data_IF_925388997246
#
_entry.id   IF_925388997246
#
_cell.length_a   1.000
_cell.length_b   1.000
_cell.length_c   1.000
_cell.angle_alpha   90.00
_cell.angle_beta   90.00
_cell.angle_gamma   90.00
#
_symmetry.space_group_name_H-M   'P 1'
#
loop_
_entity.id
_entity.type
_entity.pdbx_description
1 polymer ?
#
# COMPACT_ATOMS: atom_id res chain seq x y z
N UNK A 1 8.56 0.09 -22.44
CA UNK A 1 7.48 -0.01 -21.43
C UNK A 1 7.40 1.07 -20.67
N UNK A 2 8.13 1.08 -19.66
CA UNK A 2 8.39 2.38 -18.85
C UNK A 2 8.24 3.49 -19.61
N UNK A 3 8.97 4.28 -20.37
CA UNK A 3 8.58 5.21 -21.18
C UNK A 3 7.11 5.53 -21.60
N UNK A 4 6.60 4.78 -22.25
CA UNK A 4 5.06 4.62 -22.55
C UNK A 4 4.40 4.64 -21.37
N UNK A 5 4.14 4.24 -20.33
CA UNK A 5 3.68 4.53 -19.10
C UNK A 5 3.90 5.68 -18.05
N UNK A 6 5.05 6.19 -18.47
CA UNK A 6 5.32 7.81 -17.93
C UNK A 6 4.62 8.51 -18.56
N UNK A 7 4.67 8.25 -19.87
CA UNK A 7 4.44 9.58 -20.97
C UNK A 7 2.05 9.28 -20.79
N UNK A 8 1.58 7.99 -20.26
CA UNK A 8 0.13 8.10 -20.09
C UNK A 8 -0.23 8.59 -18.72
N UNK A 9 0.92 8.28 -17.63
CA UNK A 9 0.55 9.14 -16.53
C UNK A 9 0.73 10.49 -16.45
N UNK A 10 1.96 10.47 -17.33
CA UNK A 10 2.07 12.51 -17.05
C UNK A 10 1.15 13.49 -16.97
N UNK A 11 0.18 13.37 -17.40
CA UNK A 11 -1.19 14.47 -16.99
C UNK A 11 -1.47 14.44 -15.53
N UNK A 12 -1.52 13.08 -14.92
CA UNK A 12 -1.88 12.98 -13.37
C UNK A 12 -0.63 13.98 -12.44
N UNK A 13 0.82 13.76 -12.73
CA UNK A 13 2.02 14.31 -12.02
C UNK A 13 1.69 15.86 -12.23
N UNK A 14 2.07 16.49 -13.53
CA UNK A 14 1.56 17.92 -14.07
C UNK A 14 0.28 18.60 -13.35
N UNK A 15 -0.78 17.59 -13.50
CA UNK A 15 -1.58 18.54 -12.59
C UNK A 15 -1.69 18.08 -10.65
N UNK A 16 -0.55 17.79 -10.57
CA UNK A 16 -0.61 17.43 -9.02
C UNK A 16 -1.39 16.28 -8.31
N UNK A 17 -2.18 15.60 -9.24
CA UNK A 17 -3.36 14.72 -8.74
C UNK A 17 -2.07 13.14 -8.83
N UNK A 18 -1.20 12.97 -8.62
CA UNK A 18 -0.41 11.85 -8.41
C UNK A 18 0.06 11.47 -6.85
N UNK A 19 -0.32 10.72 -6.46
CA UNK A 19 0.50 10.89 -5.46
C UNK A 19 1.60 9.72 -5.47
N UNK A 20 1.51 8.31 -5.91
CA UNK A 20 2.78 7.17 -6.14
C UNK A 20 2.36 6.66 -7.29
N UNK A 21 3.69 6.35 -8.09
CA UNK A 21 3.18 4.99 -8.67
C UNK A 21 3.79 3.85 -7.89
N UNK A 22 2.97 2.52 -7.85
CA UNK A 22 3.49 1.62 -6.76
C UNK A 22 3.55 0.55 -7.47
N UNK A 23 5.04 -0.42 -7.08
CA UNK A 23 5.65 -1.12 -7.56
C UNK A 23 5.81 -2.21 -6.55
N UNK A 24 4.34 -3.54 -6.62
CA UNK A 24 3.72 -4.19 -5.74
C UNK A 24 4.79 -5.77 -5.88
N UNK A 25 5.88 -6.38 -5.06
CA UNK A 25 6.11 -6.89 -5.61
C UNK A 25 5.93 -8.55 -5.64
N UNK A 26 5.50 -9.50 -6.28
CA UNK A 26 4.76 -10.40 -5.74
C UNK A 26 6.22 -11.51 -4.64
N UNK A 27 5.50 -12.76 -3.87
CA UNK A 27 6.04 -13.57 -2.93
C UNK A 27 7.02 -14.72 -3.90
N UNK A 28 7.17 -14.49 -5.40
CA UNK A 28 8.09 -14.95 -6.03
C UNK A 28 9.71 -14.00 -6.24
N UNK A 29 9.64 -12.43 -5.78
CA UNK A 29 10.69 -11.80 -6.06
C UNK A 29 11.17 -11.77 -4.73
N UNK A 30 12.71 -12.81 -4.68
CA UNK A 30 13.51 -13.04 -3.95
C UNK A 30 14.56 -11.88 -3.53
N UNK A 31 15.10 -11.60 -2.27
CA UNK A 31 16.48 -10.81 -1.85
C UNK A 31 17.43 -11.64 -2.66
N UNK A 32 17.62 -10.83 -3.82
CA UNK A 32 19.13 -11.67 -4.73
C UNK A 32 19.44 -9.60 -4.96
N UNK A 33 20.79 -10.21 -5.35
CA UNK A 33 21.66 -8.87 -5.85
C UNK A 33 20.51 -8.47 -7.14
N UNK A 34 20.49 -9.39 -8.15
CA UNK A 34 20.08 -8.74 -9.27
C UNK A 34 18.53 -8.16 -9.03
N UNK A 35 17.61 -8.50 -8.13
CA UNK A 35 16.92 -7.54 -7.50
C UNK A 35 16.63 -6.41 -6.80
N UNK A 36 18.00 -6.39 -5.84
CA UNK A 36 18.30 -5.27 -5.57
C UNK A 36 18.60 -4.20 -6.37
N UNK A 37 19.27 -4.50 -7.97
CA UNK A 37 19.84 -3.48 -8.69
C UNK A 37 18.80 -3.23 -9.57
N UNK A 38 17.80 -3.89 -9.64
CA UNK A 38 16.75 -3.85 -10.29
C UNK A 38 15.83 -2.44 -10.00
N UNK A 39 15.71 -2.34 -8.03
CA UNK A 39 15.03 -1.72 -7.60
C UNK A 39 16.11 -0.11 -7.61
N UNK A 40 17.93 -0.33 -7.67
CA UNK A 40 18.56 0.97 -8.29
C UNK A 40 17.55 1.75 -8.91
N UNK A 41 17.42 0.97 -10.32
CA UNK A 41 17.23 1.31 -11.56
C UNK A 41 16.04 1.81 -11.76
N UNK A 42 14.95 2.02 -10.90
CA UNK A 42 13.34 2.34 -10.60
C UNK A 42 13.52 3.90 -11.23
N UNK A 43 14.00 4.34 -10.26
CA UNK A 43 14.19 6.04 -10.17
C UNK A 43 14.85 6.42 -11.89
N UNK A 44 15.86 6.16 -12.64
CA UNK A 44 16.34 6.39 -13.25
C UNK A 44 15.38 5.81 -14.87
N UNK A 45 14.04 4.78 -14.71
CA UNK A 45 13.05 4.34 -15.07
C UNK A 45 11.94 5.64 -15.74
N UNK A 46 11.98 6.19 -14.13
CA UNK A 46 10.68 6.72 -13.95
C UNK A 46 11.16 8.30 -13.52
N UNK A 47 11.85 9.00 -13.85
CA UNK A 47 12.76 10.06 -13.46
C UNK A 47 11.40 11.17 -13.20
N UNK A 48 11.52 11.76 -11.79
CA UNK A 48 10.59 12.56 -10.97
C UNK A 48 9.49 12.38 -10.61
N UNK A 49 8.98 11.10 -11.15
CA UNK A 49 7.63 10.50 -10.10
C UNK A 49 7.89 9.98 -8.50
N UNK A 50 6.95 10.08 -7.96
CA UNK A 50 7.20 9.81 -6.47
C UNK A 50 6.44 8.12 -6.87
N UNK A 51 7.59 7.60 -6.53
CA UNK A 51 7.43 5.81 -6.55
C UNK A 51 7.64 5.16 -5.60
N UNK A 52 6.88 4.10 -4.67
CA UNK A 52 6.30 3.64 -3.92
C UNK A 52 6.82 2.03 -3.62
N UNK A 53 7.38 0.98 -2.93
CA UNK A 53 7.96 -0.44 -3.20
C UNK A 53 7.06 -1.57 -2.23
N UNK A 54 6.68 -2.14 -2.86
CA UNK A 54 5.39 -3.43 -1.84
C UNK A 54 6.26 -4.71 -1.23
N UNK A 55 6.81 -4.93 -0.46
CA UNK A 55 7.37 -6.53 -0.45
C UNK A 55 6.23 -7.11 0.13
N UNK A 56 5.87 -8.52 -0.96
CA UNK A 56 5.02 -9.32 -0.31
C UNK A 56 5.83 -11.11 -0.16
N UNK A 57 7.25 -10.68 0.22
CA UNK A 57 7.66 -12.01 0.62
C UNK A 57 8.96 -11.84 1.63
N UNK A 58 9.06 -12.43 2.76
CA UNK A 58 9.61 -12.36 4.09
C UNK A 58 10.73 -11.96 3.95
N UNK A 59 11.79 -12.68 3.11
CA UNK A 59 13.37 -12.62 3.18
C UNK A 59 13.71 -11.40 2.50
N UNK A 60 12.90 -10.10 2.21
CA UNK A 60 13.37 -8.76 2.14
C UNK A 60 13.36 -7.98 3.45
N UNK A 61 12.43 -8.33 4.46
CA UNK A 61 11.69 -8.03 6.00
C UNK A 61 12.04 -8.85 7.11
N UNK A 62 12.43 -9.54 6.95
CA UNK A 62 13.39 -10.41 8.40
C UNK A 62 14.19 -9.91 8.97
N UNK A 63 14.20 -9.95 9.98
CA UNK A 63 15.54 -9.58 11.41
C UNK A 63 16.84 -9.38 10.57
N UNK A 64 17.11 -10.20 9.80
CA UNK A 64 18.45 -9.92 9.07
C UNK A 64 18.50 -9.18 8.47
N UNK A 65 17.42 -9.23 6.96
CA UNK A 65 17.42 -8.42 5.74
C UNK A 65 16.76 -6.91 5.85
N UNK A 66 15.98 -6.79 6.79
CA UNK A 66 15.13 -5.27 7.18
C UNK A 66 15.62 -4.22 6.90
N UNK A 67 16.82 -3.93 7.83
CA UNK A 67 17.88 -2.55 7.89
C UNK A 67 18.44 -2.21 6.20
N UNK A 68 19.41 -3.42 5.95
CA UNK A 68 19.29 -3.24 4.34
C UNK A 68 18.85 -3.16 3.46
N UNK A 69 17.51 -3.83 3.18
CA UNK A 69 16.60 -3.28 2.40
C UNK A 69 15.65 -1.70 2.71
N UNK A 70 15.59 -1.47 3.64
CA UNK A 70 15.10 -0.23 3.61
C UNK A 70 16.34 1.29 3.69
N UNK A 71 17.75 0.57 3.99
CA UNK A 71 18.76 1.07 3.72
C UNK A 71 19.30 1.82 2.21
N UNK A 72 18.61 0.58 0.83
CA UNK A 72 18.55 0.33 -0.21
C UNK A 72 17.55 1.31 -0.73
N UNK A 73 16.11 1.36 -0.18
CA UNK A 73 15.09 2.26 -0.76
C UNK A 73 15.20 3.24 -0.26
N UNK A 74 16.10 3.89 0.92
CA UNK A 74 16.58 4.97 1.50
C UNK A 74 17.50 5.92 -0.10
N UNK A 75 18.50 5.02 -0.06
CA UNK A 75 19.62 5.27 -1.02
C UNK A 75 19.12 5.55 -2.54
N UNK A 76 18.12 5.05 -2.94
CA UNK A 76 17.16 5.02 -4.47
C UNK A 76 16.25 6.03 -4.39
N UNK A 77 16.08 6.53 -2.85
CA UNK A 77 14.87 7.51 -2.97
C UNK A 77 12.98 7.27 -3.19
N UNK A 78 13.30 6.00 -3.12
CA UNK A 78 12.01 5.06 -3.07
C UNK A 78 10.80 4.92 -1.50
N UNK A 79 9.95 4.92 -1.85
CA UNK A 79 8.90 4.76 0.00
C UNK A 79 8.79 3.51 0.03
N UNK A 80 9.08 3.04 1.31
CA UNK A 80 8.80 1.92 1.35
C UNK A 80 7.06 1.56 1.72
N UNK A 81 6.37 0.79 1.15
CA UNK A 81 5.28 0.79 1.48
C UNK A 81 5.20 -0.34 2.78
N UNK A 82 4.62 0.09 3.75
CA UNK A 82 4.31 -0.37 5.23
C UNK A 82 3.10 -1.37 5.10
N UNK A 83 3.04 -2.46 5.45
CA UNK A 83 1.98 -3.60 5.23
C UNK A 83 1.69 -3.75 6.19
N UNK A 84 -0.12 -4.07 6.68
CA UNK A 84 -0.71 -4.60 7.64
C UNK A 84 -1.23 -6.04 6.47
N UNK A 85 -1.00 -7.03 7.24
CA UNK A 85 -1.15 -8.47 6.47
C UNK A 85 -0.88 -9.67 7.22
N UNK A 86 -1.41 -10.72 7.53
CA UNK A 86 -1.79 -12.24 7.98
C UNK A 86 0.02 -12.65 7.82
N UNK A 87 0.30 -12.70 9.23
CA UNK A 87 2.09 -13.11 9.81
C UNK A 87 1.66 -14.44 9.42
N UNK A 88 1.91 -15.66 8.18
CA UNK A 88 2.13 -16.84 8.03
C UNK A 88 3.50 -16.91 6.58
N UNK A 89 3.54 -17.68 6.56
CA UNK A 89 4.84 -18.45 5.29
C UNK A 89 5.60 -17.30 5.02
N UNK A 90 6.36 -17.80 4.15
CA UNK A 90 7.33 -16.93 3.37
C UNK A 90 6.68 -15.77 2.16
N UNK A 91 5.30 -16.14 2.03
CA UNK A 91 4.72 -14.87 1.15
C UNK A 91 4.07 -13.87 2.23
N UNK A 92 4.15 -13.25 3.32
CA UNK A 92 3.78 -12.59 4.24
C UNK A 92 4.83 -11.77 4.84
N UNK A 93 4.78 -10.41 4.89
CA UNK A 93 6.19 -9.48 5.20
C UNK A 93 5.86 -9.22 6.68
N UNK A 94 6.56 -8.84 7.89
CA UNK A 94 6.05 -7.62 8.96
C UNK A 94 5.60 -6.88 8.65
N UNK A 95 5.08 -5.94 9.99
CA UNK A 95 4.52 -5.19 9.86
C UNK A 95 4.95 -4.15 10.06
N UNK A 96 6.81 -3.55 10.02
CA UNK A 96 7.72 -3.10 10.22
C UNK A 96 6.90 -1.71 10.13
N UNK A 97 7.44 -0.62 10.78
CA UNK A 97 7.88 0.97 10.55
C UNK A 97 8.91 1.50 10.04
N UNK A 98 8.86 2.28 8.86
CA UNK A 98 9.85 3.12 8.10
C UNK A 98 9.66 4.06 7.60
N UNK A 99 9.94 5.00 7.32
CA UNK A 99 9.79 6.19 6.77
C UNK A 99 10.87 6.26 5.68
N UNK A 100 11.64 5.69 4.71
CA UNK A 100 12.46 5.65 3.91
C UNK A 100 12.15 6.61 2.64
N UNK A 101 11.55 7.57 2.70
CA UNK A 101 11.49 8.63 1.77
C UNK A 101 10.95 9.46 2.70
N UNK A 102 11.21 10.84 2.61
CA UNK A 102 10.81 12.11 3.67
C UNK A 102 9.28 13.00 2.72
N UNK A 103 9.32 12.66 1.53
CA UNK A 103 8.42 13.12 0.51
C UNK A 103 7.14 12.49 1.19
N UNK A 104 7.22 11.23 0.86
CA UNK A 104 5.60 10.00 0.88
C UNK A 104 6.09 8.47 1.78
N UNK A 105 5.13 8.69 2.97
CA UNK A 105 5.16 7.42 3.50
C UNK A 105 3.79 6.97 2.75
N UNK A 106 3.65 5.61 2.45
CA UNK A 106 2.66 4.86 2.27
C UNK A 106 2.03 3.91 3.07
N UNK A 107 1.09 3.20 3.64
CA UNK A 107 0.96 2.28 4.46
C UNK A 107 -0.46 1.43 3.35
N UNK A 108 -0.40 0.86 3.28
CA UNK A 108 -1.63 -0.87 3.04
C UNK A 108 -2.07 -1.84 3.82
N UNK A 109 -3.39 -1.72 4.25
CA UNK A 109 -4.10 -2.65 5.06
C UNK A 109 -4.38 -3.66 3.98
N UNK A 110 -4.03 -5.23 3.84
CA UNK A 110 -4.32 -5.79 3.15
C UNK A 110 -5.51 -6.95 3.83
N UNK A 111 -6.10 -6.81 5.46
CA UNK A 111 -6.46 -7.79 6.52
C UNK A 111 -5.29 -8.94 6.92
N UNK A 112 -6.41 -9.29 7.96
CA UNK A 112 -5.50 -10.15 8.94
C UNK A 112 -5.95 -11.64 8.46
N UNK A 113 -6.51 -11.96 6.97
CA UNK A 113 -7.02 -13.56 7.31
C UNK A 113 -6.31 -14.57 6.98
N UNK A 114 -5.54 -15.03 7.83
CA UNK A 114 -4.41 -16.13 8.04
C UNK A 114 -5.37 -17.44 7.08
N UNK A 115 -6.83 -17.39 7.12
CA UNK A 115 -6.71 -19.07 6.95
C UNK A 115 -7.09 -18.92 4.97
N UNK A 116 -7.61 -17.73 4.78
CA UNK A 116 -7.53 -17.66 2.54
C UNK A 116 -6.24 -17.15 2.38
N UNK A 117 -5.28 -17.00 3.11
CA UNK A 117 -3.97 -16.20 2.62
C UNK A 117 -3.65 -17.28 1.65
N UNK A 118 -3.14 -18.31 1.66
CA UNK A 118 -2.68 -19.32 0.78
C UNK A 118 -3.44 -20.04 0.18
N UNK A 119 -4.87 -20.44 0.52
CA UNK A 119 -5.89 -21.28 -0.47
C UNK A 119 -6.29 -20.27 -1.17
N UNK A 120 -6.47 -21.08 -2.93
CA UNK A 120 -6.71 -20.44 -3.86
C UNK A 120 -8.53 -21.24 -3.78
N UNK A 121 -9.43 -20.02 -3.48
CA UNK A 121 -10.76 -21.02 -3.29
C UNK A 121 -11.30 -20.27 -4.44
N UNK A 122 -11.17 -19.66 -5.49
CA UNK A 122 -11.61 -19.66 -6.55
C UNK A 122 -11.88 -18.37 -6.93
N UNK A 123 -11.66 -17.53 -5.81
CA UNK A 123 -12.30 -16.10 -5.90
C UNK A 123 -11.23 -15.12 -4.84
N UNK A 124 -10.29 -14.28 -5.50
CA UNK A 124 -9.00 -13.56 -4.50
C UNK A 124 -9.50 -12.71 -4.00
N UNK A 125 -11.12 -12.34 -4.18
CA UNK A 125 -11.13 -11.53 -2.36
C UNK A 125 -11.43 -12.06 -1.26
N UNK A 126 -11.44 -13.37 -1.42
CA UNK A 126 -11.53 -13.98 -0.06
C UNK A 126 -10.18 -14.15 0.77
N UNK A 127 -9.06 -13.53 0.20
CA UNK A 127 -8.02 -13.57 0.67
C UNK A 127 -8.15 -12.25 1.44
N UNK A 128 -8.60 -11.00 1.26
CA UNK A 128 -8.74 -9.89 1.53
C UNK A 128 -9.86 -9.33 2.12
N UNK A 129 -10.91 -10.54 2.48
CA UNK A 129 -11.94 -10.51 3.42
C UNK A 129 -11.73 -10.10 4.89
N UNK A 130 -11.69 -8.89 5.58
CA UNK A 130 -11.66 -8.69 6.36
C UNK A 130 -11.73 -7.58 7.27
N UNK A 131 -12.69 -7.51 8.14
CA UNK A 131 -13.70 -6.37 8.88
C UNK A 131 -12.67 -6.49 10.14
N UNK A 132 -11.90 -5.04 10.03
CA UNK A 132 -10.29 -4.72 10.89
C UNK A 132 -11.65 -4.15 12.05
N UNK A 133 -10.79 -4.64 13.54
CA UNK A 133 -11.36 -3.79 14.72
C UNK A 133 -10.60 -3.08 15.23
N UNK A 134 -11.79 -2.38 16.19
CA UNK A 134 -10.95 -0.83 16.55
C UNK A 134 -9.36 -1.28 17.17
N UNK A 135 -9.05 -1.98 17.95
CA UNK A 135 -8.36 -2.57 18.16
C UNK A 135 -6.52 -2.93 17.56
N UNK A 136 -6.95 -3.63 16.60
CA UNK A 136 -6.22 -3.65 15.57
C UNK A 136 -5.56 -2.71 14.73
N UNK A 137 -6.71 -1.68 14.38
CA UNK A 137 -6.02 -0.12 13.85
C UNK A 137 -5.54 0.56 14.85
N UNK A 138 -6.02 0.72 15.94
CA UNK A 138 -4.93 1.63 17.03
C UNK A 138 -3.52 0.86 17.15
N UNK A 139 -3.62 0.34 16.94
CA UNK A 139 -2.01 -0.41 16.98
C UNK A 139 -0.56 0.19 15.84
N UNK A 140 -1.59 0.93 14.90
CA UNK A 140 -1.36 1.72 13.77
C UNK A 140 -1.34 2.79 13.59
N UNK A 141 -2.16 3.02 14.95
CA UNK A 141 -2.64 5.22 15.18
C UNK A 141 -0.72 5.75 15.60
N UNK A 142 -0.01 4.92 16.41
CA UNK A 142 0.51 5.50 16.55
C UNK A 142 2.12 5.61 15.54
N UNK A 143 1.98 4.76 14.82
CA UNK A 143 2.56 4.82 13.90
C UNK A 143 2.74 5.76 12.54
N UNK A 144 1.19 6.06 12.38
CA UNK A 144 0.66 6.97 11.90
C UNK A 144 0.69 8.38 11.80
N UNK A 145 0.78 8.54 13.36
CA UNK A 145 1.17 9.83 13.87
C UNK A 145 2.56 10.04 13.40
N UNK A 146 3.42 9.22 13.31
CA UNK A 146 5.12 9.27 13.50
C UNK A 146 5.42 9.52 12.23
N UNK A 147 4.82 9.30 11.04
CA UNK A 147 4.55 8.91 9.59
C UNK A 147 4.49 10.55 9.36
N UNK A 148 3.28 10.94 10.05
CA UNK A 148 3.42 12.74 9.70
C UNK A 148 4.66 13.53 10.16
N UNK A 149 4.96 12.95 11.35
CA UNK A 149 6.16 14.09 11.63
C UNK A 149 7.22 13.99 10.96
N UNK A 150 7.51 12.54 10.09
CA UNK A 150 8.62 12.19 9.09
C UNK A 150 8.54 12.24 7.86
N UNK A 151 7.20 12.33 7.39
CA UNK A 151 7.38 12.18 5.77
C UNK A 151 6.28 13.96 5.12
N UNK A 152 6.18 14.13 4.21
CA UNK A 152 5.85 15.49 4.08
C UNK A 152 4.09 15.04 3.53
N UNK A 153 4.29 13.68 3.13
CA UNK A 153 2.66 13.04 2.88
C UNK A 153 2.33 11.52 3.34
N UNK A 154 1.48 11.33 4.08
CA UNK A 154 0.96 9.79 4.21
C UNK A 154 -0.05 9.24 3.36
N UNK A 155 0.03 8.28 2.53
CA UNK A 155 -0.86 7.85 1.76
C UNK A 155 -1.14 6.42 2.17
N UNK A 156 -2.64 6.36 3.05
CA UNK A 156 -3.02 5.01 3.66
C UNK A 156 -4.19 4.18 2.64
N UNK A 157 -4.15 3.27 2.54
CA UNK A 157 -5.13 2.25 1.24
C UNK A 157 -5.66 1.32 2.51
N UNK A 158 -6.65 0.87 2.12
CA UNK A 158 -7.42 -0.29 2.48
C UNK A 158 -7.80 -1.11 1.19
N UNK A 159 -7.19 -2.09 1.42
CA UNK A 159 -7.21 -2.95 0.19
C UNK A 159 -8.58 -4.24 0.48
N UNK A 160 -8.69 -4.37 1.61
CA UNK A 160 -9.78 -5.12 2.06
C UNK A 160 -11.10 -5.01 1.13
N UNK A 161 -11.39 -5.71 -0.06
CA UNK A 161 -11.94 -5.40 -0.77
C UNK A 161 -13.75 -6.50 -0.91
N UNK A 162 -13.96 -7.16 -0.06
CA UNK A 162 -15.32 -8.24 0.29
C UNK A 162 -16.13 -6.49 0.30
N UNK A 163 -17.67 -6.68 -0.31
CA UNK A 163 -18.49 -5.56 0.20
C UNK A 163 -17.45 -4.31 0.09
N UNK A 164 -18.34 -3.76 1.36
CA UNK A 164 -18.14 -2.48 1.79
C UNK A 164 -17.17 -2.24 2.86
N UNK A 165 -16.21 -3.33 2.72
CA UNK A 165 -15.14 -3.26 3.93
C UNK A 165 -14.35 -2.42 3.98
N UNK A 166 -13.36 -2.32 2.72
CA UNK A 166 -12.33 -1.12 2.64
C UNK A 166 -12.76 0.29 3.36
N UNK A 167 -13.84 0.80 2.55
CA UNK A 167 -14.73 2.37 3.22
C UNK A 167 -14.54 2.07 4.43
N UNK A 168 -15.56 1.02 4.89
CA UNK A 168 -15.61 1.16 6.72
C UNK A 168 -14.45 1.08 7.32
N UNK A 169 -13.51 0.41 7.19
CA UNK A 169 -12.00 0.37 7.83
C UNK A 169 -11.67 1.45 7.69
N UNK A 170 -11.86 2.54 6.16
CA UNK A 170 -11.10 3.34 6.60
C UNK A 170 -11.57 4.72 7.26
N UNK A 171 -13.47 4.56 7.38
CA UNK A 171 -13.66 5.38 8.19
C UNK A 171 -13.60 5.15 9.51
N UNK A 172 -13.63 4.11 10.16
CA UNK A 172 -12.95 3.61 11.32
C UNK A 172 -11.74 4.06 11.62
N UNK A 173 -10.50 3.77 11.00
CA UNK A 173 -9.18 4.48 11.08
C UNK A 173 -9.43 6.16 11.48
N UNK A 174 -10.11 6.84 10.29
CA UNK A 174 -10.02 8.41 10.46
C UNK A 174 -11.04 8.31 11.66
N UNK A 175 -11.81 7.69 11.94
CA UNK A 175 -13.11 8.16 13.78
C UNK A 175 -11.25 8.30 15.38
N UNK A 176 -10.76 7.05 14.63
CA UNK A 176 -9.44 7.02 15.13
C UNK A 176 -8.77 7.70 15.69
N UNK A 177 -8.34 8.43 14.55
CA UNK A 177 -7.40 9.51 13.98
C UNK A 177 -7.99 11.29 14.42
N UNK A 178 -8.95 11.15 14.75
CA UNK A 178 -9.84 12.23 14.90
C UNK A 178 -9.89 13.15 13.08
N UNK A 179 -10.08 12.65 11.68
CA UNK A 179 -10.47 12.72 10.86
C UNK A 179 -11.20 13.04 9.92
N UNK A 180 -11.94 14.11 9.95
CA UNK A 180 -12.96 14.38 9.44
C UNK A 180 -13.89 13.30 7.91
N UNK A 181 -15.21 12.57 7.50
CA UNK A 181 -14.58 11.85 6.83
C UNK A 181 -16.30 12.18 6.31
N UNK A 182 -16.55 11.93 4.86
CA UNK A 182 -17.84 12.27 4.69
C UNK A 182 -19.03 11.13 5.20
N UNK A 183 -20.19 11.14 5.57
CA UNK A 183 -21.12 9.40 5.59
C UNK A 183 -20.41 8.45 4.63
N UNK A 184 -21.03 7.01 4.98
CA UNK A 184 -20.93 6.11 4.12
C UNK A 184 -22.13 5.91 3.55
N UNK A 185 -22.34 5.78 2.13
CA UNK A 185 -23.17 5.50 1.74
C UNK A 185 -24.71 4.80 2.44
N UNK A 186 -25.62 5.29 2.76
CA UNK A 186 -26.60 4.59 3.47
C UNK A 186 -26.98 2.58 2.88
N UNK A 187 -27.39 2.03 3.17
CA UNK A 187 -27.97 0.54 2.34
C UNK A 187 -29.05 0.98 1.36
N UNK A 188 -30.21 2.24 1.88
CA UNK A 188 -31.26 2.64 1.08
C UNK A 188 -30.74 3.62 -0.09
N UNK A 189 -29.50 4.28 0.01
CA UNK A 189 -28.93 5.10 -1.15
C UNK A 189 -28.39 3.93 -2.23
N UNK A 190 -29.75 3.54 -3.23
CA UNK A 190 -29.48 2.74 -4.16
C UNK A 190 -27.63 3.38 -4.95
N UNK A 191 -27.15 1.92 -5.27
CA UNK A 191 -25.69 2.13 -5.75
C UNK A 191 -25.96 2.23 -7.03
N UNK A 192 -26.07 3.30 -7.63
CA UNK A 192 -25.64 3.82 -8.96
C UNK A 192 -24.22 4.05 -9.71
N UNK A 193 -23.78 2.74 -10.13
CA UNK A 193 -22.68 2.53 -10.89
C UNK A 193 -22.94 3.27 -12.02
N UNK A 194 -22.47 4.97 -11.73
CA UNK A 194 -22.23 5.66 -13.04
C UNK A 194 -21.33 5.13 -14.06
N UNK A 195 -21.69 5.30 -15.40
CA UNK A 195 -20.88 4.62 -16.17
C UNK A 195 -20.16 6.03 -16.56
N UNK A 196 -18.47 5.54 -16.69
CA UNK A 196 -17.55 6.97 -16.88
C UNK A 196 -17.58 7.12 -18.47
N UNK A 197 -17.89 6.86 -18.98
CA UNK A 197 -17.67 7.01 -20.63
C UNK A 197 -19.53 6.34 -21.69
N UNK A 198 -20.69 6.94 -20.76
CA UNK A 198 -21.89 6.36 -21.59
C UNK A 198 -22.06 8.09 -21.98
N UNK A 199 -21.88 8.54 -23.54
CA UNK A 199 -22.23 9.28 -24.30
C UNK A 199 -20.49 10.22 -24.83
N UNK A 200 -20.07 9.16 -25.53
CA UNK A 200 -18.65 10.02 -26.73
C UNK A 200 -18.53 8.88 -27.34
#
# INVERSE_FOLDING_TARGET
MAKAFAEAIAPLAEAGKLGAITFQFPPSYRNTEEHREYLRLLPELLPGFPLSVEFRRRDWLDEEHAEETLELLREAGLSFTMVDEPQIGVGSVPPLYAVTNPQLAVIRFHGRNAETWYRFTGKTGERFNWDYKPEELEEWRPKILRAVEEARAVHVFFNTNAGNQGPRNATLLMDLLGIAHPPLPGEDSGAEQRRLFEDS
#
